data_IF_040535808708
#
_entry.id   IF_040535808708
#
_cell.length_a   1.000
_cell.length_b   1.000
_cell.length_c   1.000
_cell.angle_alpha   90.00
_cell.angle_beta   90.00
_cell.angle_gamma   90.00
#
_symmetry.space_group_name_H-M   'P 1'
#
loop_
_entity.id
_entity.type
_entity.pdbx_description
1 polymer ?
#
# COMPACT_ATOMS: atom_id res chain seq x y z
N UNK A 1 -10.81 -0.80 29.79
CA UNK A 1 -11.06 -0.59 28.21
C UNK A 1 -9.93 0.02 27.36
N UNK A 2 -9.22 -0.75 26.74
CA UNK A 2 -7.82 -0.19 26.36
C UNK A 2 -8.12 0.80 24.85
N UNK A 3 -8.17 2.36 25.12
CA UNK A 3 -7.94 2.69 23.58
C UNK A 3 -7.44 2.12 22.57
N UNK A 4 -7.92 1.29 21.74
CA UNK A 4 -6.83 0.72 20.36
C UNK A 4 -6.81 2.45 19.76
N UNK A 5 -4.84 1.88 19.67
CA UNK A 5 -4.43 2.83 19.64
C UNK A 5 -4.55 2.86 17.39
N UNK A 6 -4.88 3.98 17.01
CA UNK A 6 -4.87 4.07 15.30
C UNK A 6 -4.12 4.79 14.86
N UNK A 7 -3.32 4.34 13.83
CA UNK A 7 -2.18 4.63 13.06
C UNK A 7 -2.64 4.89 11.83
N UNK A 8 -2.86 6.18 10.79
CA UNK A 8 -3.14 6.29 9.40
C UNK A 8 -1.59 6.31 8.98
N UNK A 9 -2.18 5.54 7.19
CA UNK A 9 -1.20 5.19 6.83
C UNK A 9 -1.88 5.92 5.20
N UNK A 10 -0.75 5.70 4.13
CA UNK A 10 -0.87 6.28 3.00
C UNK A 10 -0.23 4.67 2.41
N UNK A 11 -1.30 3.93 1.12
CA UNK A 11 -0.49 3.16 0.22
C UNK A 11 -0.83 3.71 -1.28
N UNK A 12 -0.19 4.14 -2.26
CA UNK A 12 -0.55 4.38 -3.29
C UNK A 12 0.16 3.43 -4.39
N UNK A 13 -0.74 2.73 -5.29
CA UNK A 13 -0.14 2.23 -6.26
C UNK A 13 -0.17 2.57 -7.78
N UNK A 14 0.81 2.70 -8.17
CA UNK A 14 1.38 3.17 -9.95
C UNK A 14 1.03 2.52 -10.72
N UNK A 15 0.24 2.04 -11.67
CA UNK A 15 -0.18 1.46 -12.55
C UNK A 15 -0.41 1.60 -14.05
N UNK A 16 0.00 0.76 -15.06
CA UNK A 16 -0.64 1.11 -16.21
C UNK A 16 -1.38 -0.03 -16.96
N UNK A 17 -2.00 0.11 -18.33
CA UNK A 17 -3.10 -1.45 -18.70
C UNK A 17 -3.10 -2.75 -18.09
N UNK A 18 -1.01 -2.69 -18.14
CA UNK A 18 -0.58 -4.42 -18.53
C UNK A 18 0.52 -4.12 -17.10
N UNK A 19 0.95 -3.04 -16.37
CA UNK A 19 1.57 -3.01 -15.90
C UNK A 19 1.50 -2.46 -14.44
N UNK A 20 2.20 -3.01 -12.89
CA UNK A 20 2.47 -2.35 -12.19
C UNK A 20 3.72 -1.97 -11.93
N UNK A 21 4.25 -0.94 -10.75
CA UNK A 21 5.00 -0.58 -10.01
C UNK A 21 5.30 -0.82 -9.11
N UNK A 22 6.25 -1.79 -8.32
CA UNK A 22 6.16 -2.31 -7.09
C UNK A 22 7.88 -1.58 -6.70
N UNK A 23 7.67 -1.23 -4.77
CA UNK A 23 8.88 -1.19 -4.60
C UNK A 23 9.50 -2.44 -3.35
N UNK A 24 10.49 -2.96 -3.83
CA UNK A 24 11.12 -3.88 -3.00
C UNK A 24 11.44 -3.21 -1.37
N UNK A 25 11.02 -3.38 -0.32
CA UNK A 25 11.53 -2.64 0.80
C UNK A 25 12.79 -3.20 1.33
N UNK A 26 13.44 -2.13 1.70
CA UNK A 26 15.00 -2.58 2.67
C UNK A 26 15.41 -2.39 3.46
N UNK A 27 14.26 -1.85 4.51
CA UNK A 27 14.40 -1.81 6.00
C UNK A 27 12.88 -1.47 6.75
N UNK A 28 13.23 -1.27 7.90
CA UNK A 28 11.88 -1.24 8.48
C UNK A 28 10.59 -2.34 8.65
N UNK A 29 9.61 -2.37 8.57
CA UNK A 29 8.27 -2.58 8.34
C UNK A 29 7.96 -3.57 7.58
N UNK A 30 7.65 -5.03 7.05
CA UNK A 30 7.50 -5.54 5.54
C UNK A 30 8.77 -5.42 4.78
N UNK A 31 10.21 -5.38 5.59
CA UNK A 31 11.55 -5.53 4.86
C UNK A 31 11.45 -7.10 4.27
N UNK A 32 11.75 -6.55 2.80
CA UNK A 32 11.99 -8.21 1.72
C UNK A 32 10.51 -8.29 1.12
N UNK A 33 9.44 -7.37 0.89
CA UNK A 33 8.69 -7.99 0.19
C UNK A 33 8.39 -6.84 -0.41
N UNK A 34 7.85 -6.84 -1.70
CA UNK A 34 7.01 -6.11 -2.53
C UNK A 34 5.90 -5.16 -2.34
N UNK A 35 5.86 -4.15 -2.56
CA UNK A 35 4.67 -3.61 -2.43
C UNK A 35 4.42 -2.23 -3.29
N UNK A 36 3.83 -1.61 -3.02
CA UNK A 36 3.15 -0.22 -2.98
C UNK A 36 4.18 0.85 -2.34
N UNK A 37 3.45 2.19 -2.71
CA UNK A 37 4.82 2.80 -2.42
C UNK A 37 4.04 3.85 -1.11
N UNK A 38 4.49 4.43 0.41
CA UNK A 38 3.68 4.50 1.37
C UNK A 38 4.08 4.73 2.90
N UNK A 39 3.62 5.49 3.64
CA UNK A 39 3.71 5.26 4.51
C UNK A 39 3.24 6.66 5.83
N UNK A 40 3.76 7.34 6.28
CA UNK A 40 2.34 7.71 8.01
C UNK A 40 2.36 9.39 7.05
N UNK A 41 1.06 9.46 8.02
CA UNK A 41 0.64 10.68 7.49
C UNK A 41 1.59 12.09 8.51
N UNK A 42 1.99 12.98 8.39
CA UNK A 42 3.00 14.14 9.11
C UNK A 42 1.88 14.93 9.56
N UNK A 43 2.51 15.53 10.81
CA UNK A 43 1.24 16.66 11.20
C UNK A 43 0.91 18.08 10.57
N UNK A 44 -0.27 18.27 10.25
CA UNK A 44 -1.04 19.27 9.39
C UNK A 44 -0.98 18.86 8.27
N UNK A 45 -0.47 17.44 7.70
CA UNK A 45 -0.81 16.78 6.33
C UNK A 45 -1.91 16.21 5.87
N UNK A 46 -2.38 16.58 4.95
CA UNK A 46 -3.70 16.01 4.30
C UNK A 46 -2.92 14.72 3.79
N UNK A 47 -3.62 13.00 3.90
CA UNK A 47 -3.69 12.17 3.59
C UNK A 47 -3.48 12.25 1.94
N UNK A 48 -3.91 12.89 1.55
CA UNK A 48 -3.38 12.69 -0.33
C UNK A 48 -1.81 13.90 -0.22
N UNK A 49 -1.81 14.56 0.16
CA UNK A 49 -0.52 15.28 0.38
C UNK A 49 0.90 13.85 0.86
N UNK A 50 0.56 13.54 1.94
CA UNK A 50 1.21 12.17 2.36
C UNK A 50 1.03 11.28 1.52
N UNK A 51 0.77 10.70 1.03
CA UNK A 51 0.34 9.54 -0.11
C UNK A 51 1.60 10.27 -1.53
N UNK A 52 1.43 11.37 -1.99
CA UNK A 52 2.51 11.98 -3.00
C UNK A 52 3.85 12.28 -2.37
N UNK A 53 3.80 12.94 -1.11
CA UNK A 53 5.11 13.22 -0.44
C UNK A 53 6.09 11.54 -0.59
N UNK A 54 5.06 10.52 0.19
CA UNK A 54 5.98 8.94 0.09
C UNK A 54 6.42 8.53 -1.15
N UNK A 55 5.10 8.21 -2.34
CA UNK A 55 5.63 8.50 -3.45
C UNK A 55 6.90 8.76 -4.18
N UNK A 56 7.07 10.65 -3.97
CA UNK A 56 8.41 11.18 -4.08
C UNK A 56 9.40 10.33 -3.50
N UNK A 57 9.60 10.16 -1.94
CA UNK A 57 10.42 10.06 -1.43
C UNK A 57 10.89 8.78 -1.83
N UNK A 58 10.02 7.57 -1.83
CA UNK A 58 10.54 6.36 -1.79
C UNK A 58 10.86 5.78 -3.80
N UNK A 59 10.28 6.19 -4.66
CA UNK A 59 9.91 5.96 -5.75
C UNK A 59 10.93 7.22 -6.91
N UNK A 60 10.91 8.07 -6.00
CA UNK A 60 11.41 9.45 -7.20
C UNK A 60 10.64 10.09 -7.84
N UNK A 61 8.97 10.20 -7.91
CA UNK A 61 7.71 10.15 -8.73
C UNK A 61 6.93 11.51 -8.34
N UNK A 62 6.27 12.02 -9.06
CA UNK A 62 5.12 12.86 -8.83
C UNK A 62 3.54 12.01 -9.94
N UNK A 63 2.76 11.49 -9.07
CA UNK A 63 1.24 11.76 -9.67
C UNK A 63 0.91 12.93 -10.33
N UNK A 64 0.10 13.25 -11.34
CA UNK A 64 -0.33 13.97 -12.11
C UNK A 64 -2.13 13.56 -11.72
N UNK A 65 -2.49 12.38 -11.30
CA UNK A 65 -3.70 11.93 -11.20
C UNK A 65 -3.90 10.71 -10.12
N UNK A 66 -3.83 11.77 -9.20
CA UNK A 66 -4.35 10.74 -7.39
C UNK A 66 -5.42 10.47 -7.24
N UNK A 67 -5.83 8.83 -7.32
CA UNK A 67 -6.74 8.81 -7.23
C UNK A 67 -7.39 7.93 -5.30
N UNK A 68 -8.67 8.36 -5.28
CA UNK A 68 -8.41 7.26 -3.78
C UNK A 68 -9.19 6.29 -3.98
N UNK A 69 -9.04 4.74 -3.90
CA UNK A 69 -9.41 3.23 -3.86
C UNK A 69 -10.04 2.91 -2.76
N UNK A 70 -9.51 2.81 -1.60
CA UNK A 70 -10.22 2.54 -0.30
C UNK A 70 -9.27 2.77 0.77
N UNK A 71 -9.95 1.79 1.72
CA UNK A 71 -9.16 2.01 2.82
C UNK A 71 -9.10 0.44 3.53
N UNK A 72 -8.07 0.03 3.90
CA UNK A 72 -7.46 -1.12 4.51
C UNK A 72 -7.19 -1.57 6.07
N UNK A 73 -7.76 -2.09 6.78
CA UNK A 73 -7.85 -1.82 7.96
C UNK A 73 -7.10 -3.12 9.25
N UNK A 74 -5.87 -3.19 9.29
CA UNK A 74 -5.09 -4.09 9.83
C UNK A 74 -5.14 -4.27 11.11
N UNK A 75 -5.19 -5.51 12.01
CA UNK A 75 -5.13 -5.71 13.49
C UNK A 75 -4.42 -6.49 13.49
N UNK A 76 -3.03 -6.65 14.65
CA UNK A 76 -2.22 -8.24 14.93
C UNK A 76 -2.81 -8.56 15.95
N UNK A 77 -2.64 -9.59 16.54
CA UNK A 77 -2.48 -10.13 17.70
C UNK A 77 -1.49 -9.98 18.87
N UNK A 78 -2.40 -9.61 19.75
CA UNK A 78 -1.54 -9.10 20.59
C UNK A 78 -0.70 -7.36 20.50
N UNK A 79 -1.32 -7.12 19.16
CA UNK A 79 -0.69 -5.85 19.03
C UNK A 79 -2.20 -4.73 19.37
N UNK A 80 -2.22 -3.94 20.34
CA UNK A 80 -3.52 -3.00 20.56
C UNK A 80 -3.48 -1.96 19.39
N UNK A 81 -2.69 -2.11 18.53
CA UNK A 81 -2.68 -0.89 17.62
C UNK A 81 -3.30 -1.49 16.14
N UNK A 82 -4.72 -0.37 15.50
CA UNK A 82 -4.85 -0.27 14.50
C UNK A 82 -4.33 0.27 13.03
N UNK A 83 -3.96 -0.18 11.93
CA UNK A 83 -3.72 0.30 11.12
C UNK A 83 -4.65 0.65 9.77
N UNK A 84 -4.89 2.01 9.75
CA UNK A 84 -5.46 2.58 8.86
C UNK A 84 -4.69 2.66 7.85
N UNK A 85 -4.88 1.87 6.04
CA UNK A 85 -4.17 2.23 5.37
C UNK A 85 -5.19 3.01 4.39
N UNK A 86 -4.71 4.04 3.94
CA UNK A 86 -5.68 4.51 2.66
C UNK A 86 -5.00 4.17 1.47
N UNK A 87 -5.37 3.65 0.28
CA UNK A 87 -5.39 3.32 -1.03
C UNK A 87 -5.69 4.04 -2.03
N UNK A 88 -4.45 4.54 -2.18
CA UNK A 88 -4.80 5.56 -4.32
C UNK A 88 -3.68 4.59 -5.23
N UNK A 89 -4.26 5.22 -6.11
CA UNK A 89 -3.93 4.77 -7.50
C UNK A 89 -3.60 6.19 -7.97
N UNK A 90 -2.24 5.67 -9.29
CA UNK A 90 -1.67 6.80 -10.31
C UNK A 90 -2.01 6.00 -11.61
N UNK A 91 -2.45 6.64 -12.48
CA UNK A 91 -1.61 6.24 -13.58
C UNK A 91 -0.80 7.13 -14.63
N UNK A 92 -0.49 8.44 -14.28
CA UNK A 92 0.09 9.23 -15.05
C UNK A 92 1.25 9.44 -14.08
N UNK A 93 2.02 10.00 -14.11
CA UNK A 93 3.28 10.72 -13.23
C UNK A 93 4.38 11.45 -14.03
N UNK A 94 5.35 12.41 -13.26
CA UNK A 94 6.26 12.83 -13.69
C UNK A 94 7.43 12.33 -12.89
N UNK A 95 8.68 12.03 -13.21
CA UNK A 95 10.02 11.34 -13.24
C UNK A 95 10.56 10.37 -13.76
N UNK A 96 11.38 9.57 -13.40
CA UNK A 96 11.50 8.43 -13.48
C UNK A 96 12.12 7.46 -12.29
N UNK A 97 11.29 6.48 -12.30
CA UNK A 97 11.63 5.56 -11.10
C UNK A 97 12.73 5.06 -10.68
N UNK A 98 13.44 5.43 -9.30
CA UNK A 98 14.72 5.64 -8.75
C UNK A 98 14.34 4.80 -7.57
N UNK A 99 15.84 3.98 -7.03
CA UNK A 99 16.07 3.25 -6.04
C UNK A 99 16.14 4.13 -4.97
N UNK A 100 15.65 4.14 -3.75
CA UNK A 100 16.07 4.74 -2.86
C UNK A 100 16.80 4.12 -1.62
N UNK A 101 16.50 5.29 -0.20
CA UNK A 101 17.28 4.39 1.16
C UNK A 101 16.08 3.45 1.47
N UNK A 102 14.91 3.31 1.22
CA UNK A 102 13.43 3.03 1.52
C UNK A 102 13.40 1.59 0.76
N UNK A 103 13.00 1.78 -1.04
CA UNK A 103 12.57 1.40 -1.70
C UNK A 103 13.71 0.59 -2.81
N UNK A 104 13.23 -0.54 -3.72
CA UNK A 104 14.08 -0.80 -4.74
C UNK A 104 12.98 -0.79 -5.79
N UNK A 105 12.02 0.65 -6.41
CA UNK A 105 11.47 0.16 -7.79
C UNK A 105 11.48 -0.83 -8.67
N UNK A 106 10.66 -1.75 -8.92
CA UNK A 106 10.22 -2.33 -10.39
C UNK A 106 9.41 -2.68 -10.99
N UNK A 107 9.34 -2.92 -12.10
CA UNK A 107 8.09 -2.90 -12.55
C UNK A 107 7.87 -4.13 -13.08
N UNK A 108 6.63 -4.68 -12.93
CA UNK A 108 5.94 -6.34 -12.77
C UNK A 108 4.83 -6.53 -13.91
N UNK A 109 4.76 -7.39 -14.76
CA UNK A 109 3.43 -7.32 -15.52
C UNK A 109 2.25 -7.75 -14.22
N UNK A 110 1.04 -7.67 -14.77
CA UNK A 110 -0.16 -7.66 -13.89
C UNK A 110 -0.21 -9.54 -13.74
N UNK A 111 0.46 -9.93 -15.20
CA UNK A 111 0.37 -11.53 -14.92
C UNK A 111 1.23 -12.07 -14.15
N UNK A 112 2.72 -11.74 -13.89
CA UNK A 112 3.73 -11.38 -13.10
C UNK A 112 4.12 -10.94 -11.79
N UNK A 113 2.58 -10.41 -11.25
CA UNK A 113 2.60 -9.97 -9.89
C UNK A 113 3.41 -11.00 -8.45
N UNK A 114 4.43 -10.65 -8.18
CA UNK A 114 4.77 -11.54 -7.14
C UNK A 114 4.05 -11.87 -5.79
N UNK A 115 3.05 -12.15 -5.80
CA UNK A 115 2.29 -12.10 -4.84
C UNK A 115 3.15 -12.89 -3.24
N UNK A 116 3.70 -13.94 -3.54
CA UNK A 116 4.57 -14.89 -2.62
C UNK A 116 5.22 -13.87 -2.49
N UNK A 117 5.79 -13.05 -2.37
CA UNK A 117 7.05 -12.40 -2.00
C UNK A 117 6.41 -10.73 -1.53
N UNK A 118 4.69 -10.59 -1.65
CA UNK A 118 4.36 -9.56 -1.14
C UNK A 118 3.78 -9.77 0.45
N UNK A 119 2.88 -8.45 0.76
CA UNK A 119 2.18 -9.34 2.20
C UNK A 119 0.90 -9.97 1.78
N UNK A 120 0.45 -11.04 2.72
CA UNK A 120 -0.64 -11.84 2.32
C UNK A 120 -2.13 -11.80 1.81
N UNK A 121 -2.45 -10.47 2.42
CA UNK A 121 -3.30 -9.98 2.09
C UNK A 121 -3.47 -9.32 1.01
N UNK A 122 -2.23 -8.54 0.02
CA UNK A 122 -2.52 -8.21 -1.23
C UNK A 122 -3.13 -8.80 -2.38
N UNK A 123 -2.78 -10.20 -2.60
CA UNK A 123 -3.64 -11.12 -2.98
C UNK A 123 -5.36 -11.29 -3.31
N UNK A 124 -6.00 -10.59 -2.56
CA UNK A 124 -7.11 -10.25 -2.40
C UNK A 124 -7.98 -9.28 -2.75
N UNK A 125 -7.11 -7.82 -2.65
CA UNK A 125 -7.64 -6.72 -2.85
C UNK A 125 -6.87 -5.87 -3.75
N UNK A 126 -5.44 -6.30 -4.11
CA UNK A 126 -4.85 -5.78 -5.21
C UNK A 126 -5.81 -6.17 -6.85
N UNK A 127 -6.17 -7.68 -7.19
CA UNK A 127 -6.61 -7.48 -8.62
C UNK A 127 -7.97 -6.73 -8.64
N UNK A 128 -8.62 -6.17 -7.37
CA UNK A 128 -9.92 -5.71 -7.40
C UNK A 128 -9.44 -4.11 -7.53
N UNK A 129 -8.77 -3.66 -7.08
CA UNK A 129 -8.19 -2.01 -7.52
C UNK A 129 -7.66 -2.12 -9.21
N UNK A 130 -6.58 -3.02 -9.16
CA UNK A 130 -6.36 -3.07 -10.79
C UNK A 130 -7.03 -3.10 -12.05
N UNK A 131 -8.40 -4.03 -11.61
CA UNK A 131 -9.77 -4.19 -12.22
C UNK A 131 -10.36 -2.91 -12.14
N UNK A 132 -10.12 -1.36 -11.33
CA UNK A 132 -10.84 -0.13 -11.32
C UNK A 132 -11.76 -0.14 -10.38
N UNK A 133 -12.16 -1.19 -9.18
CA UNK A 133 -12.89 -0.98 -8.47
C UNK A 133 -12.16 -0.10 -7.09
N UNK A 134 -13.00 0.70 -6.32
CA UNK A 134 -12.55 0.75 -5.05
C UNK A 134 -13.27 -0.31 -4.19
N UNK A 135 -12.14 -0.15 -3.16
CA UNK A 135 -12.81 -1.29 -1.65
C UNK A 135 -12.50 -1.04 -0.44
N UNK A 136 -12.96 -1.66 0.15
CA UNK A 136 -13.04 -1.59 1.85
C UNK A 136 -12.84 -3.10 2.11
N UNK A 137 -11.98 -3.08 3.30
CA UNK A 137 -10.79 -4.36 3.75
C UNK A 137 -10.84 -4.21 5.69
N UNK A 138 -10.91 -5.35 6.18
CA UNK A 138 -10.07 -5.57 7.35
C UNK A 138 -9.46 -6.92 7.23
N UNK A 139 -8.09 -7.15 8.04
CA UNK A 139 -7.89 -8.11 8.15
C UNK A 139 -6.95 -8.70 9.47
N UNK A 140 -7.09 -9.27 9.97
CA UNK A 140 -6.77 -9.45 11.47
C UNK A 140 -5.49 -10.83 11.23
N UNK A 141 -4.49 -10.07 11.83
CA UNK A 141 -3.28 -10.86 11.77
C UNK A 141 -3.11 -11.63 12.85
N UNK A 142 -2.34 -13.36 12.82
CA UNK A 142 -1.80 -13.18 13.57
C UNK A 142 -0.39 -13.15 13.71
N UNK A 143 0.14 -12.54 12.67
CA UNK A 143 1.77 -12.00 12.46
C UNK A 143 2.02 -11.82 11.54
N UNK A 144 3.06 -11.48 10.74
CA UNK A 144 3.28 -10.67 9.82
C UNK A 144 2.67 -11.79 7.88
N UNK A 145 2.86 -12.85 8.82
CA UNK A 145 2.68 -14.16 7.70
C UNK A 145 1.46 -14.68 7.73
N UNK A 146 0.55 -14.57 8.52
CA UNK A 146 -0.67 -15.15 9.21
C UNK A 146 -1.68 -14.52 9.05
N UNK A 147 -2.76 -14.26 8.11
CA UNK A 147 -4.23 -14.07 8.38
C UNK A 147 -5.01 -14.98 8.79
N UNK A 148 -5.74 -14.50 10.20
CA UNK A 148 -6.71 -15.26 10.78
C UNK A 148 -8.27 -15.02 9.98
N UNK A 149 -8.85 -13.78 10.13
CA UNK A 149 -9.74 -13.28 9.59
C UNK A 149 -9.48 -12.18 8.83
N UNK A 150 -10.40 -12.28 7.40
CA UNK A 150 -10.40 -11.04 6.73
C UNK A 150 -12.01 -10.59 5.71
N UNK A 151 -12.30 -9.46 5.61
CA UNK A 151 -13.57 -9.36 4.65
C UNK A 151 -12.96 -8.13 3.61
N UNK A 152 -13.69 -8.57 2.96
CA UNK A 152 -13.59 -6.92 1.60
C UNK A 152 -14.83 -7.18 0.79
N UNK A 153 -14.94 -5.65 1.11
CA UNK A 153 -16.22 -5.60 -0.13
C UNK A 153 -15.63 -3.94 -1.56
N UNK A 154 -16.11 -4.39 -2.65
CA UNK A 154 -16.07 -3.36 -3.52
C UNK A 154 -17.54 -2.45 -3.01
N UNK A 155 -17.24 -0.83 -3.21
CA UNK A 155 -17.58 0.20 -2.61
C UNK A 155 -18.12 1.16 -4.04
#
# INVERSE_FOLDING_TARGET
>A
MSNAQKKILTLCLVYTKDKILLGMKKRGFGMGRWNGFGGKIEKGESIADAAKRELQEEAGIVPHDLQRRGILNFTFMGDPVLLEVHVFSANSFSGEPAESNEMSPQWFSHADIPYDAMWPDDQYWLPKVLAGKNIEGIFHFKDIHTILKHEIREV
#
